data_IF_934093298965
#
_entry.id   IF_934093298965
#
_cell.length_a   1.000
_cell.length_b   1.000
_cell.length_c   1.000
_cell.angle_alpha   90.00
_cell.angle_beta   90.00
_cell.angle_gamma   90.00
#
_symmetry.space_group_name_H-M   'P 1'
#
loop_
_entity.id
_entity.type
_entity.pdbx_description
1 polymer ?
#
# COMPACT_ATOMS: atom_id res chain seq x y z
N UNK A 1 16.94 -32.28 1.91
CA UNK A 1 16.54 -30.85 1.82
C UNK A 1 17.39 -29.90 2.26
N UNK A 2 17.91 -28.89 2.26
CA UNK A 2 18.82 -27.96 2.30
C UNK A 2 17.07 -26.66 2.80
N UNK A 3 17.14 -26.33 4.01
CA UNK A 3 15.38 -25.57 3.95
C UNK A 3 16.67 -24.00 3.35
N UNK A 4 15.15 -23.17 2.76
CA UNK A 4 16.58 -21.90 2.30
C UNK A 4 16.67 -21.29 3.13
N UNK A 5 17.81 -20.42 2.74
CA UNK A 5 18.48 -19.23 4.13
C UNK A 5 17.20 -18.29 5.00
N UNK A 6 17.62 -18.41 6.18
CA UNK A 6 16.38 -16.85 6.44
C UNK A 6 17.22 -15.45 5.90
N UNK A 7 16.45 -14.81 5.65
CA UNK A 7 17.01 -13.46 5.21
C UNK A 7 17.14 -12.63 6.44
N UNK A 8 18.21 -11.83 5.86
CA UNK A 8 18.73 -10.90 6.72
C UNK A 8 18.59 -9.74 6.81
N UNK A 9 17.77 -9.08 5.85
CA UNK A 9 16.98 -7.98 5.23
C UNK A 9 15.11 -8.09 4.89
N UNK A 10 14.50 -6.96 4.99
CA UNK A 10 13.12 -7.09 4.48
C UNK A 10 12.94 -5.66 4.09
N UNK A 11 12.08 -6.14 2.82
CA UNK A 11 11.41 -5.04 2.04
C UNK A 11 9.55 -5.02 2.29
N UNK A 12 9.09 -4.18 3.06
CA UNK A 12 7.75 -4.22 3.10
C UNK A 12 6.91 -3.37 1.78
N UNK A 13 6.28 -3.81 0.51
CA UNK A 13 5.95 -2.39 0.08
C UNK A 13 3.89 -3.02 0.25
N UNK A 14 3.73 -1.46 1.21
CA UNK A 14 1.85 -1.78 1.00
C UNK A 14 1.35 -0.68 0.29
N UNK A 15 0.46 -0.85 -0.59
CA UNK A 15 0.26 -0.29 -1.67
C UNK A 15 -1.76 -0.47 -0.92
N UNK A 16 -2.06 1.26 -0.44
CA UNK A 16 -3.27 1.49 -0.04
C UNK A 16 -4.51 1.25 -0.83
N UNK A 17 -5.52 0.53 -0.70
CA UNK A 17 -6.47 0.14 -1.05
C UNK A 17 -6.50 -0.45 -2.22
N UNK A 18 -5.40 -1.87 -2.70
CA UNK A 18 -5.27 -2.28 -3.68
C UNK A 18 -6.28 -3.44 -3.56
N UNK A 19 -6.84 -3.53 -5.14
CA UNK A 19 -7.73 -5.04 -5.02
C UNK A 19 -7.46 -5.83 -5.73
N UNK A 20 -7.22 -7.03 -5.31
CA UNK A 20 -6.91 -8.19 -5.29
C UNK A 20 -7.33 -8.58 -6.41
N UNK A 21 -9.08 -8.81 -7.17
CA UNK A 21 -9.51 -9.19 -8.10
C UNK A 21 -9.03 -8.48 -9.30
N UNK A 22 -8.11 -7.40 -9.21
CA UNK A 22 -8.44 -6.06 -10.27
C UNK A 22 -6.75 -6.89 -11.30
N UNK A 23 -5.48 -7.54 -10.14
CA UNK A 23 -4.28 -7.85 -10.29
C UNK A 23 -4.70 -9.00 -11.67
N UNK A 24 -3.79 -8.77 -12.45
CA UNK A 24 -3.10 -10.16 -13.68
C UNK A 24 -2.71 -11.57 -12.68
N UNK A 25 -2.20 -11.43 -11.62
CA UNK A 25 -1.65 -12.48 -10.73
C UNK A 25 -2.56 -13.48 -10.13
N UNK A 26 -4.00 -12.77 -10.33
CA UNK A 26 -5.49 -13.15 -9.54
C UNK A 26 -5.98 -13.27 -10.00
N UNK A 27 -6.24 -13.53 -11.78
CA UNK A 27 -6.55 -13.74 -12.45
C UNK A 27 -7.80 -12.32 -13.26
N UNK A 28 -7.40 -11.26 -12.57
CA UNK A 28 -8.12 -10.01 -13.42
C UNK A 28 -7.73 -9.05 -14.59
N UNK A 29 -8.18 -8.93 -15.48
CA UNK A 29 -8.12 -8.94 -16.60
C UNK A 29 -8.32 -7.44 -17.33
N UNK A 30 -8.85 -6.42 -16.21
CA UNK A 30 -9.35 -5.23 -16.42
C UNK A 30 -8.51 -3.99 -16.51
N UNK A 31 -7.08 -4.22 -15.82
CA UNK A 31 -6.46 -3.51 -15.99
C UNK A 31 -4.77 -3.79 -15.87
N UNK A 32 -3.81 -3.05 -16.86
CA UNK A 32 -2.95 -3.73 -16.93
C UNK A 32 -1.72 -3.27 -15.32
N UNK A 33 -0.93 -4.75 -15.01
CA UNK A 33 -0.79 -4.89 -13.83
C UNK A 33 0.94 -5.67 -14.14
N UNK A 34 1.58 -5.41 -15.12
CA UNK A 34 2.64 -5.66 -15.47
C UNK A 34 3.73 -5.99 -14.69
N UNK A 35 4.22 -5.14 -13.78
CA UNK A 35 5.49 -5.33 -12.96
C UNK A 35 4.79 -6.28 -11.05
N UNK A 36 3.74 -5.54 -11.07
CA UNK A 36 3.10 -6.94 -9.76
C UNK A 36 2.98 -8.52 -10.48
N UNK A 37 2.27 -8.04 -11.63
CA UNK A 37 2.44 -10.05 -11.87
C UNK A 37 3.85 -10.82 -12.16
N UNK A 38 4.76 -9.47 -12.74
CA UNK A 38 6.30 -9.58 -12.92
C UNK A 38 6.82 -10.38 -11.54
N UNK A 39 6.32 -9.68 -10.49
CA UNK A 39 6.50 -10.00 -8.84
C UNK A 39 6.12 -11.14 -8.34
N UNK A 40 4.89 -11.26 -8.45
CA UNK A 40 4.05 -12.24 -8.27
C UNK A 40 5.07 -13.88 -9.05
N UNK A 41 5.42 -13.68 -10.13
CA UNK A 41 5.61 -15.01 -10.67
C UNK A 41 7.31 -15.37 -10.17
N UNK A 42 7.65 -14.64 -9.36
CA UNK A 42 8.77 -14.89 -8.79
C UNK A 42 8.87 -15.22 -7.28
N UNK A 43 7.52 -14.66 -6.66
CA UNK A 43 6.85 -15.03 -5.17
C UNK A 43 6.12 -15.90 -4.88
N UNK A 44 5.63 -16.21 -3.52
CA UNK A 44 5.50 -16.84 -3.20
C UNK A 44 3.87 -16.32 -2.97
N UNK A 45 2.42 -16.72 -3.43
CA UNK A 45 1.05 -16.22 -3.88
C UNK A 45 0.34 -16.45 -2.28
N UNK A 46 -0.37 -15.41 -1.82
CA UNK A 46 -1.40 -16.23 -0.86
C UNK A 46 -3.06 -16.20 -1.39
N UNK A 47 -3.75 -17.05 -1.40
CA UNK A 47 -4.96 -17.22 -2.08
C UNK A 47 -6.23 -16.84 -1.05
N UNK A 48 -5.75 -16.94 0.17
CA UNK A 48 -6.40 -17.05 1.50
C UNK A 48 -6.27 -16.10 2.33
N UNK A 49 -5.68 -14.84 2.02
CA UNK A 49 -5.17 -13.04 2.37
C UNK A 49 -6.43 -12.32 2.72
N UNK A 50 -6.99 -12.27 3.86
CA UNK A 50 -7.88 -11.25 4.84
C UNK A 50 -7.44 -10.39 5.34
N UNK A 51 -8.01 -9.04 5.30
CA UNK A 51 -7.80 -7.69 6.16
C UNK A 51 -7.80 -7.80 7.44
N UNK A 52 -7.28 -7.61 8.80
CA UNK A 52 -7.62 -8.44 9.94
C UNK A 52 -8.22 -6.93 10.56
N UNK A 53 -7.85 -5.64 10.69
CA UNK A 53 -8.27 -4.40 10.71
C UNK A 53 -8.61 -3.61 9.94
N UNK A 54 -9.82 -2.72 10.13
CA UNK A 54 -10.04 -1.87 9.14
C UNK A 54 -10.16 -0.57 9.93
N UNK A 55 -9.73 0.21 8.85
CA UNK A 55 -9.46 0.53 7.46
C UNK A 55 -7.59 0.60 7.54
N UNK A 56 -7.26 1.65 7.07
CA UNK A 56 -5.73 1.82 6.72
C UNK A 56 -5.06 2.27 7.91
N UNK A 57 -5.28 3.19 9.37
CA UNK A 57 -4.71 2.81 10.48
C UNK A 57 -4.39 1.53 10.67
N UNK A 58 -6.08 1.24 11.45
CA UNK A 58 -5.93 -0.18 11.92
C UNK A 58 -5.41 -1.25 11.16
N UNK A 59 -5.62 -1.30 9.88
CA UNK A 59 -4.76 -2.34 9.27
C UNK A 59 -2.71 -2.26 9.13
N UNK A 60 -2.45 -0.75 9.47
CA UNK A 60 -1.11 -0.25 9.55
C UNK A 60 -0.84 -1.09 11.21
N UNK A 61 -1.71 -0.90 11.90
CA UNK A 61 -1.40 -1.29 13.21
C UNK A 61 -1.19 -2.75 13.21
N UNK A 62 -2.09 -3.73 12.83
CA UNK A 62 -2.26 -5.24 12.65
C UNK A 62 -0.27 -5.50 12.06
N UNK A 63 -0.30 -4.86 10.78
CA UNK A 63 1.27 -5.08 10.60
C UNK A 63 2.54 -4.66 11.51
N UNK A 64 2.07 -3.25 11.94
CA UNK A 64 3.78 -2.72 13.05
C UNK A 64 3.51 -2.90 14.37
N UNK A 65 1.90 -3.64 15.13
CA UNK A 65 2.04 -4.07 16.05
C UNK A 65 1.33 -5.64 16.06
N UNK A 66 1.38 -5.99 15.11
CA UNK A 66 0.54 -7.51 15.44
C UNK A 66 -0.65 -7.81 16.24
N UNK A 67 -1.12 -6.63 15.96
CA UNK A 67 -2.67 -6.60 17.10
C UNK A 67 -3.85 -6.62 16.39
N UNK A 68 -4.79 -7.07 16.52
CA UNK A 68 -5.86 -6.81 15.74
C UNK A 68 -6.88 -5.66 16.61
N UNK A 69 -7.21 -4.89 16.05
CA UNK A 69 -8.17 -3.36 16.82
C UNK A 69 -9.29 -3.82 17.03
N UNK A 70 -10.16 -4.37 15.79
CA UNK A 70 -11.46 -4.73 15.88
C UNK A 70 -12.55 -5.02 17.12
N UNK A 71 -11.37 -6.07 17.59
CA UNK A 71 -11.98 -6.24 19.43
C UNK A 71 -12.38 -5.33 20.27
N UNK A 72 -11.39 -4.32 20.09
CA UNK A 72 -11.01 -3.55 21.25
C UNK A 72 -11.20 -1.96 20.91
N UNK A 73 -10.89 -1.61 19.49
CA UNK A 73 -10.75 0.07 19.48
C UNK A 73 -10.84 0.15 17.95
N UNK A 74 -11.36 1.53 17.58
CA UNK A 74 -11.93 2.38 16.44
C UNK A 74 -9.91 2.36 15.81
N UNK A 75 -10.48 3.47 14.60
CA UNK A 75 -9.03 4.09 14.61
C UNK A 75 -8.21 4.83 15.36
N UNK A 76 -7.19 4.85 15.81
CA UNK A 76 -6.29 5.62 16.60
C UNK A 76 -4.62 5.60 16.47
N UNK A 77 -3.97 6.22 17.22
CA UNK A 77 -2.53 6.27 17.46
C UNK A 77 -2.44 5.00 18.42
N UNK A 78 -0.57 4.56 17.48
CA UNK A 78 -0.33 3.19 18.66
C UNK A 78 -0.46 3.41 20.17
N UNK A 79 -0.92 2.48 20.97
CA UNK A 79 -1.21 3.26 22.57
C UNK A 79 0.39 3.15 23.17
N UNK A 80 0.20 3.43 24.28
CA UNK A 80 1.69 3.70 25.07
C UNK A 80 1.88 2.38 25.68
N UNK A 81 1.28 1.31 25.88
CA UNK A 81 1.65 0.08 26.35
C UNK A 81 1.93 -1.27 25.14
N UNK A 82 1.89 -0.30 23.51
CA UNK A 82 1.95 -1.24 22.54
C UNK A 82 3.43 -0.90 22.46
N UNK A 83 4.18 -2.14 21.73
CA UNK A 83 5.87 -1.71 21.59
C UNK A 83 5.71 -2.39 19.69
N UNK A 84 5.69 -1.14 18.96
CA UNK A 84 5.77 -1.37 17.44
C UNK A 84 6.94 -2.30 17.31
N UNK A 85 7.03 -3.13 15.69
CA UNK A 85 7.95 -4.00 15.73
C UNK A 85 9.36 -3.21 15.56
N UNK A 86 9.57 -2.10 15.31
CA UNK A 86 10.28 -1.23 15.58
C UNK A 86 11.55 -1.40 16.78
N UNK A 87 10.55 -0.82 17.70
CA UNK A 87 11.46 -1.18 18.96
C UNK A 87 12.22 -2.37 19.47
N UNK A 88 11.70 -3.83 19.10
CA UNK A 88 12.49 -5.01 19.26
C UNK A 88 13.71 -5.16 18.18
N UNK A 89 13.11 -4.78 17.01
CA UNK A 89 14.08 -4.55 15.85
C UNK A 89 15.19 -3.56 16.00
N UNK A 90 14.82 -2.70 16.92
CA UNK A 90 16.35 -1.21 17.38
C UNK A 90 17.06 -2.19 18.47
N UNK A 91 16.21 -2.76 19.38
CA UNK A 91 17.21 -3.36 20.29
C UNK A 91 17.97 -4.52 19.90
N UNK A 92 17.50 -5.27 18.45
CA UNK A 92 18.24 -6.16 17.81
C UNK A 92 19.82 -5.92 16.72
N UNK A 93 20.11 -4.34 17.02
CA UNK A 93 20.66 -3.59 16.08
C UNK A 93 19.93 -3.46 14.61
N UNK A 94 18.79 -3.55 13.92
CA UNK A 94 18.31 -3.86 12.79
C UNK A 94 17.93 -2.10 12.35
N UNK A 95 18.25 -2.10 11.41
CA UNK A 95 18.22 -0.22 10.75
C UNK A 95 16.89 -0.13 10.22
N UNK A 96 15.54 0.22 10.86
CA UNK A 96 14.08 0.46 10.25
C UNK A 96 14.24 1.50 9.28
N UNK A 97 13.57 2.27 8.15
CA UNK A 97 13.49 2.97 7.04
C UNK A 97 12.05 2.87 7.25
N UNK A 98 11.03 4.61 7.18
CA UNK A 98 9.32 3.75 6.73
C UNK A 98 10.13 5.38 5.47
N UNK A 99 9.17 4.92 4.42
CA UNK A 99 9.08 5.64 2.74
C UNK A 99 7.37 5.97 2.92
N UNK A 100 7.28 6.72 3.29
CA UNK A 100 5.28 7.10 2.78
C UNK A 100 5.37 8.44 2.42
N UNK A 101 3.73 8.36 1.87
CA UNK A 101 3.14 9.79 1.43
C UNK A 101 1.95 9.55 1.96
N UNK A 102 1.42 8.93 2.67
CA UNK A 102 0.29 8.43 3.58
C UNK A 102 -0.38 9.86 4.82
N UNK A 103 -1.26 10.54 4.77
CA UNK A 103 -1.42 11.41 5.36
C UNK A 103 -1.74 10.83 6.84
N UNK A 104 -2.78 9.85 7.13
CA UNK A 104 -3.13 9.66 8.43
C UNK A 104 -1.90 9.43 9.47
N UNK A 105 -0.73 9.48 9.32
CA UNK A 105 0.51 9.24 10.20
C UNK A 105 0.59 10.48 10.62
N UNK A 106 0.09 11.87 9.82
CA UNK A 106 0.77 12.95 10.78
C UNK A 106 -0.80 13.43 10.84
N UNK A 107 -1.85 13.23 11.24
CA UNK A 107 -3.04 13.50 11.74
C UNK A 107 -2.90 13.37 13.05
N UNK A 108 -4.11 13.88 13.58
CA UNK A 108 -4.60 13.70 14.92
C UNK A 108 -5.59 12.26 15.24
N UNK A 109 -5.11 11.19 16.06
CA UNK A 109 -5.39 9.64 15.35
C UNK A 109 -4.67 9.18 14.79
N UNK A 110 -3.74 9.43 14.32
CA UNK A 110 -2.34 8.52 13.84
C UNK A 110 -1.34 8.44 14.33
N UNK A 111 -1.30 9.04 15.45
CA UNK A 111 0.58 9.23 16.07
C UNK A 111 1.17 7.99 16.32
N UNK A 112 2.47 8.37 16.19
CA UNK A 112 3.41 6.72 16.65
C UNK A 112 3.67 6.24 15.70
N UNK A 113 2.58 6.06 14.65
CA UNK A 113 3.36 4.99 13.72
C UNK A 113 4.73 5.47 13.16
N UNK A 114 5.08 6.47 12.75
CA UNK A 114 6.60 6.53 11.81
C UNK A 114 7.87 6.85 12.94
N UNK A 115 7.30 7.15 14.46
CA UNK A 115 8.02 7.82 15.37
C UNK A 115 9.10 7.31 15.84
N UNK A 116 9.50 5.62 15.88
CA UNK A 116 9.99 4.59 16.81
C UNK A 116 10.76 4.31 15.18
N UNK A 117 10.87 4.22 13.91
CA UNK A 117 11.27 3.92 13.08
C UNK A 117 12.91 4.94 12.81
N UNK A 118 14.28 4.14 12.94
CA UNK A 118 15.47 4.85 12.52
C UNK A 118 15.71 5.94 12.10
N UNK A 119 14.55 5.90 10.73
CA UNK A 119 14.85 7.16 9.91
C UNK A 119 13.03 6.82 9.31
N UNK A 120 12.49 8.41 8.92
CA UNK A 120 11.48 8.16 7.77
C UNK A 120 11.30 9.29 7.15
N UNK A 121 11.04 9.08 5.85
CA UNK A 121 10.63 10.16 4.76
C UNK A 121 8.97 10.05 4.48
N UNK A 122 8.53 11.59 5.03
CA UNK A 122 7.39 11.73 4.41
C UNK A 122 6.89 12.46 3.00
N UNK A 123 6.78 11.65 2.24
CA UNK A 123 6.09 12.55 0.88
C UNK A 123 4.81 13.06 0.67
N UNK A 124 4.95 14.50 0.83
CA UNK A 124 3.83 15.97 0.95
C UNK A 124 3.12 15.72 -0.21
N UNK A 125 1.88 15.57 0.17
CA UNK A 125 0.90 16.57 -0.93
C UNK A 125 -0.54 15.44 -1.58
N UNK A 126 -0.36 14.46 -0.55
CA UNK A 126 -1.46 13.70 -1.15
C UNK A 126 -2.56 13.60 0.15
N UNK A 127 -3.92 13.20 -0.88
CA UNK A 127 -5.25 13.50 0.12
C UNK A 127 -5.69 14.57 1.11
N UNK A 128 -5.59 13.97 2.06
CA UNK A 128 -5.82 15.08 3.59
C UNK A 128 -4.74 16.02 3.84
N UNK A 129 -3.43 15.46 3.01
CA UNK A 129 -2.33 16.44 4.00
C UNK A 129 -2.40 17.91 3.56
N UNK A 130 -2.54 18.77 4.82
CA UNK A 130 -2.41 19.84 4.78
C UNK A 130 -1.11 20.73 4.00
N UNK A 131 -0.50 20.47 3.06
CA UNK A 131 0.75 20.61 2.54
C UNK A 131 0.76 22.07 2.10
N UNK A 132 -0.45 22.62 0.84
CA UNK A 132 -0.53 24.07 0.41
C UNK A 132 -1.80 24.65 0.84
N UNK A 133 -1.26 25.62 1.57
CA UNK A 133 -2.92 26.64 1.94
C UNK A 133 -3.09 27.33 1.10
N UNK A 134 -2.77 27.13 -0.35
CA UNK A 134 -3.48 27.84 -1.54
C UNK A 134 -3.02 27.04 -3.00
N UNK A 135 -3.83 27.51 -3.82
CA UNK A 135 -3.55 26.94 -5.18
C UNK A 135 -2.41 27.64 -5.79
N UNK A 136 -1.48 27.36 -6.17
CA UNK A 136 -0.44 27.75 -7.19
C UNK A 136 -1.27 29.26 -8.32
N UNK A 137 -0.55 29.98 -7.60
CA UNK A 137 -0.90 31.66 -8.58
C UNK A 137 -0.22 31.32 -10.26
N UNK A 138 0.71 30.69 -10.38
CA UNK A 138 1.50 30.11 -11.66
C UNK A 138 0.44 29.50 -12.37
N UNK A 139 -0.49 28.54 -11.53
CA UNK A 139 -1.23 27.70 -12.23
C UNK A 139 -1.94 28.36 -13.89
N UNK A 140 -1.56 28.63 -14.71
CA UNK A 140 -1.91 29.00 -16.36
C UNK A 140 -1.87 27.09 -16.80
N UNK A 141 -2.52 26.77 -17.64
CA UNK A 141 -3.19 25.66 -18.17
C UNK A 141 -2.12 24.32 -17.54
N UNK A 142 -2.59 23.86 -16.58
CA UNK A 142 -2.30 22.61 -15.92
C UNK A 142 -1.68 21.24 -16.78
N UNK A 143 -0.76 20.40 -16.14
CA UNK A 143 -1.06 19.34 -16.66
C UNK A 143 -2.30 17.97 -16.12
N UNK A 144 -2.82 18.62 -15.14
CA UNK A 144 -4.02 18.37 -14.51
C UNK A 144 -5.08 18.45 -15.06
N UNK A 145 -5.78 17.90 -15.87
CA UNK A 145 -7.41 17.95 -16.48
C UNK A 145 -8.32 19.18 -15.03
N UNK A 146 -9.22 19.77 -15.56
CA UNK A 146 -9.87 20.31 -14.38
C UNK A 146 -10.92 18.99 -13.67
N UNK A 147 -10.69 18.87 -12.42
CA UNK A 147 -11.43 18.12 -11.83
C UNK A 147 -12.64 18.61 -10.72
N UNK A 148 -13.67 18.72 -11.08
CA UNK A 148 -15.14 19.29 -10.25
C UNK A 148 -15.72 18.78 -9.79
N UNK A 149 -16.42 18.75 -8.93
CA UNK A 149 -17.08 18.54 -7.70
C UNK A 149 -17.01 17.84 -6.03
N UNK A 150 -17.37 18.22 -5.50
CA UNK A 150 -16.79 18.44 -4.49
C UNK A 150 -16.68 19.43 -3.21
N UNK A 151 -16.42 18.80 -1.59
CA UNK A 151 -16.02 19.35 -0.20
C UNK A 151 -14.77 20.11 -1.38
N UNK A 152 -14.07 21.59 -1.15
CA UNK A 152 -12.61 21.83 -1.35
C UNK A 152 -11.56 21.17 0.20
N UNK A 153 -10.88 19.99 -0.60
CA UNK A 153 -10.24 19.22 -0.06
C UNK A 153 -8.50 20.07 -0.03
N UNK A 154 -7.60 19.98 1.08
CA UNK A 154 -6.11 19.86 0.94
C UNK A 154 -5.68 19.73 -0.33
N UNK A 155 -5.94 18.74 -0.78
CA UNK A 155 -5.46 18.11 -2.54
C UNK A 155 -5.57 18.89 -3.03
N UNK A 156 -6.46 19.58 -3.37
CA UNK A 156 -6.81 20.52 -4.57
C UNK A 156 -6.29 21.51 -4.53
N UNK A 157 -5.48 22.08 -3.63
CA UNK A 157 -4.90 23.31 -3.37
C UNK A 157 -3.21 22.02 -3.56
N UNK A 158 -2.93 21.24 -3.47
CA UNK A 158 -1.33 20.31 -3.17
C UNK A 158 -1.37 20.04 -5.15
N UNK A 159 -2.36 19.62 -6.12
CA UNK A 159 -2.31 19.00 -7.17
C UNK A 159 -1.91 19.87 -8.13
N UNK A 160 -2.25 22.06 -7.74
CA UNK A 160 -1.82 22.44 -8.67
C UNK A 160 -0.46 23.04 -8.76
N UNK A 161 0.17 22.13 -7.79
CA UNK A 161 1.34 22.70 -7.70
C UNK A 161 2.87 21.50 -8.42
N UNK A 162 1.74 20.36 -9.03
CA UNK A 162 2.45 19.53 -9.26
C UNK A 162 2.80 19.83 -11.10
N UNK A 163 4.01 19.55 -11.35
CA UNK A 163 4.21 19.56 -12.97
C UNK A 163 4.56 19.23 -13.57
N UNK A 164 5.26 17.39 -13.15
CA UNK A 164 5.49 16.76 -13.73
C UNK A 164 4.81 15.25 -13.13
N UNK A 165 5.51 14.03 -13.80
CA UNK A 165 4.88 12.80 -13.13
C UNK A 165 5.36 12.28 -11.73
N UNK A 166 6.62 12.99 -11.40
CA UNK A 166 7.43 12.89 -10.08
C UNK A 166 7.14 13.92 -9.09
N UNK A 167 6.24 15.09 -9.43
CA UNK A 167 5.36 16.08 -8.85
C UNK A 167 4.30 15.23 -7.70
N UNK A 168 4.05 13.47 -8.30
CA UNK A 168 2.59 13.22 -7.46
C UNK A 168 3.51 12.06 -6.56
N UNK A 169 2.37 12.01 -5.52
CA UNK A 169 2.88 11.72 -3.84
C UNK A 169 3.59 10.30 -4.64
N UNK A 170 2.60 9.18 -5.19
CA UNK A 170 3.31 8.16 -5.35
C UNK A 170 4.54 7.52 -5.33
N UNK A 171 4.71 8.31 -7.59
CA UNK A 171 5.65 8.36 -8.15
C UNK A 171 7.46 8.97 -6.80
N UNK A 172 7.06 10.01 -6.18
CA UNK A 172 7.70 10.16 -5.25
C UNK A 172 8.48 8.78 -4.22
N UNK A 173 7.10 8.67 -3.66
CA UNK A 173 7.45 7.66 -2.39
C UNK A 173 7.94 6.31 -3.08
N UNK A 174 7.64 5.68 -4.55
CA UNK A 174 8.73 4.91 -5.04
C UNK A 174 9.93 5.06 -5.42
N UNK A 175 10.29 6.25 -6.04
CA UNK A 175 11.34 6.79 -6.58
C UNK A 175 12.60 7.08 -4.80
N UNK A 176 11.76 7.67 -3.98
CA UNK A 176 12.39 7.46 -2.05
C UNK A 176 13.10 6.49 -2.25
N UNK A 177 11.99 5.50 -2.05
CA UNK A 177 12.38 3.85 -1.29
C UNK A 177 13.54 3.06 -2.30
N UNK A 178 13.44 3.27 -3.31
CA UNK A 178 14.71 3.08 -4.16
C UNK A 178 15.97 3.83 -4.52
N UNK A 179 15.96 5.14 -3.84
CA UNK A 179 17.22 5.53 -4.09
C UNK A 179 17.83 5.57 -2.57
N UNK A 180 16.79 5.38 -1.57
CA UNK A 180 16.99 4.74 -0.27
C UNK A 180 18.39 2.97 -0.02
N UNK A 181 17.24 2.45 -1.13
CA UNK A 181 17.72 1.32 -1.20
C UNK A 181 19.14 1.62 -2.10
N UNK A 182 19.43 2.20 -2.72
CA UNK A 182 21.18 2.41 -3.87
C UNK A 182 21.95 2.84 -2.91
N UNK A 183 21.63 4.01 -1.95
CA UNK A 183 22.33 4.96 -1.49
C UNK A 183 22.81 4.28 -0.13
N UNK A 184 22.06 3.78 0.83
CA UNK A 184 21.71 3.58 1.91
C UNK A 184 21.85 1.86 2.39
N UNK A 185 21.42 1.14 1.78
CA UNK A 185 21.33 -0.43 2.04
C UNK A 185 22.58 -0.99 2.42
N UNK A 186 23.63 -0.89 1.37
CA UNK A 186 24.80 -1.28 1.74
C UNK A 186 25.46 -0.72 3.00
N UNK A 187 25.55 -0.24 3.53
CA UNK A 187 25.89 0.36 4.57
C UNK A 187 25.64 -0.01 6.32
N UNK A 188 24.12 -0.88 5.87
CA UNK A 188 23.41 -1.32 7.34
C UNK A 188 23.84 -3.25 7.17
N UNK A 189 24.22 -3.70 8.42
CA UNK A 189 24.31 -4.91 8.73
C UNK A 189 22.92 -5.87 8.33
N UNK A 190 21.55 -5.03 8.81
CA UNK A 190 20.70 -5.62 8.62
C UNK A 190 19.37 -4.26 8.61
N UNK A 191 18.68 -4.89 7.70
CA UNK A 191 17.66 -3.65 7.79
C UNK A 191 16.30 -4.38 7.62
N UNK A 192 15.08 -3.00 7.84
CA UNK A 192 13.82 -3.06 7.48
C UNK A 192 13.54 -1.88 6.44
N UNK A 193 12.69 -1.86 5.20
CA UNK A 193 12.20 -0.66 4.45
C UNK A 193 11.31 -1.24 4.75
N UNK A 194 10.35 -0.06 5.14
CA UNK A 194 8.54 0.33 4.95
C UNK A 194 8.33 0.85 3.42
N UNK A 195 7.82 0.63 2.65
CA UNK A 195 7.49 1.73 2.13
C UNK A 195 5.65 1.42 2.24
N UNK A 196 5.35 2.65 2.58
CA UNK A 196 4.08 2.67 2.98
C UNK A 196 3.30 4.02 1.87
N UNK A 197 3.27 3.33 0.88
CA UNK A 197 2.20 3.76 -0.22
C UNK A 197 0.88 4.23 -0.75
N UNK A 198 0.82 5.39 -0.37
CA UNK A 198 -0.68 5.75 -0.12
C UNK A 198 -1.70 5.26 -1.73
N UNK A 199 -0.85 5.18 -2.81
CA UNK A 199 -1.63 4.47 -4.08
C UNK A 199 -1.68 3.47 -4.27
N UNK A 200 -3.19 2.74 -4.72
CA UNK A 200 -4.20 2.95 -5.59
C UNK A 200 -4.80 4.25 -5.20
N UNK A 201 -5.05 4.22 -3.63
CA UNK A 201 -6.45 5.34 -2.69
C UNK A 201 -6.49 6.46 -3.62
N UNK A 202 -7.74 6.68 -3.28
CA UNK A 202 -8.29 8.02 -4.12
C UNK A 202 -7.98 9.32 -3.27
N UNK A 203 -7.28 10.20 -4.05
CA UNK A 203 -8.22 10.78 -5.06
C UNK A 203 -7.27 9.93 -6.35
N UNK A 204 -8.13 9.22 -7.40
CA UNK A 204 -7.83 8.83 -8.31
C UNK A 204 -7.13 9.68 -9.66
N UNK A 205 -6.47 10.69 -9.34
CA UNK A 205 -5.79 11.70 -10.00
C UNK A 205 -4.25 11.32 -10.64
N UNK A 206 -4.24 11.57 -12.09
CA UNK A 206 -3.17 10.92 -12.35
C UNK A 206 -2.63 11.51 -13.78
N UNK A 207 -1.20 11.86 -14.16
CA UNK A 207 -0.96 13.03 -15.35
C UNK A 207 -0.91 11.89 -16.56
N UNK A 208 -0.92 12.70 -17.57
CA UNK A 208 -0.22 11.94 -18.88
C UNK A 208 0.84 11.32 -18.62
N UNK A 209 0.98 9.66 -19.39
CA UNK A 209 -0.10 9.44 -20.55
C UNK A 209 -0.93 8.67 -19.34
N UNK A 210 -1.27 8.77 -18.49
CA UNK A 210 -1.69 7.58 -17.52
C UNK A 210 -3.70 7.94 -17.35
N UNK A 211 -3.44 9.78 -17.19
CA UNK A 211 -4.91 9.72 -17.27
C UNK A 211 -5.39 9.42 -18.47
N UNK A 212 -7.04 9.11 -18.03
CA UNK A 212 -8.19 8.17 -18.93
C UNK A 212 -7.62 7.10 -19.83
N UNK A 213 -6.90 6.61 -19.25
CA UNK A 213 -6.35 5.13 -20.15
C UNK A 213 -6.91 4.12 -20.29
N UNK A 214 -7.88 3.86 -19.02
CA UNK A 214 -8.83 3.17 -19.30
C UNK A 214 -10.40 3.64 -20.08
N UNK A 215 -10.64 4.74 -19.97
CA UNK A 215 -12.06 5.77 -20.68
C UNK A 215 -11.25 6.46 -21.42
N UNK A 216 -10.56 6.64 -23.10
CA UNK A 216 -10.17 7.14 -23.97
C UNK A 216 -10.94 8.66 -24.09
N UNK A 217 -12.11 8.13 -24.46
CA UNK A 217 -13.29 8.89 -24.85
C UNK A 217 -14.09 9.84 -23.65
N UNK A 218 -13.71 9.94 -22.78
CA UNK A 218 -14.15 10.95 -21.48
C UNK A 218 -13.77 12.21 -21.85
N UNK A 219 -14.75 13.13 -22.00
CA UNK A 219 -14.63 14.62 -22.62
C UNK A 219 -14.68 15.39 -21.39
N UNK A 220 -15.44 15.07 -20.18
CA UNK A 220 -16.13 15.95 -19.06
C UNK A 220 -15.03 16.05 -18.16
N UNK A 221 -15.25 17.16 -16.99
CA UNK A 221 -14.49 17.23 -15.99
C UNK A 221 -13.81 15.86 -15.13
N UNK A 222 -12.58 15.64 -14.41
CA UNK A 222 -12.26 14.61 -14.02
C UNK A 222 -13.07 14.10 -12.75
N UNK A 223 -13.23 12.68 -12.64
CA UNK A 223 -13.84 12.30 -11.08
C UNK A 223 -12.88 11.65 -10.66
N UNK A 224 -12.16 12.21 -9.64
CA UNK A 224 -10.96 12.12 -8.97
C UNK A 224 -11.47 11.20 -7.70
N UNK A 225 -12.32 12.02 -7.18
CA UNK A 225 -13.12 11.55 -5.55
C UNK A 225 -14.49 10.50 -6.38
N UNK A 226 -14.35 9.20 -5.91
CA UNK A 226 -15.88 8.46 -5.72
C UNK A 226 -16.56 8.66 -4.67
N UNK A 227 -18.00 9.14 -5.23
CA UNK A 227 -18.61 9.05 -4.12
C UNK A 227 -19.09 7.64 -3.13
N UNK A 228 -18.69 8.32 -1.71
CA UNK A 228 -19.21 7.27 -0.83
C UNK A 228 -20.72 6.93 -0.42
N UNK A 229 -21.35 5.86 -1.16
CA UNK A 229 -22.64 6.17 -1.19
C UNK A 229 -22.84 4.38 -1.69
N UNK A 230 -23.94 3.87 -1.40
CA UNK A 230 -24.57 2.56 -1.27
C UNK A 230 -25.89 3.13 -2.04
N UNK A 231 -26.15 1.87 -3.50
CA UNK A 231 -26.66 2.53 -4.58
C UNK A 231 -26.72 4.08 -4.99
N UNK A 232 -25.75 4.02 -5.63
CA UNK A 232 -24.93 5.43 -6.45
C UNK A 232 -25.54 5.95 -7.16
N UNK A 233 -25.61 4.83 -8.44
CA UNK A 233 -25.86 4.99 -9.85
C UNK A 233 -27.93 5.00 -9.47
N UNK A 234 -28.54 3.66 -8.59
CA UNK A 234 -29.71 3.64 -8.45
C UNK A 234 -30.66 5.06 -7.47
N UNK A 235 -29.29 5.67 -6.90
CA UNK A 235 -30.28 7.07 -6.07
C UNK A 235 -29.66 8.46 -6.76
N UNK A 236 -29.14 8.09 -8.16
CA UNK A 236 -28.44 9.40 -9.07
C UNK A 236 -27.49 10.28 -8.78
N UNK A 237 -26.96 9.65 -7.42
CA UNK A 237 -25.69 10.16 -6.83
C UNK A 237 -24.36 10.65 -8.13
N UNK A 238 -24.48 9.41 -9.01
CA UNK A 238 -23.78 9.66 -9.77
C UNK A 238 -24.37 8.66 -11.04
N UNK A 239 -24.51 9.07 -12.67
CA UNK A 239 -24.73 8.47 -13.36
C UNK A 239 -23.58 7.05 -13.51
N UNK A 240 -24.59 5.36 -14.70
CA UNK A 240 -23.59 5.08 -14.98
C UNK A 240 -22.34 5.28 -15.70
N UNK A 241 -22.44 6.51 -16.27
CA UNK A 241 -21.27 6.64 -17.23
C UNK A 241 -20.33 7.29 -16.33
N UNK A 242 -20.48 7.67 -15.68
CA UNK A 242 -19.76 8.61 -14.06
C UNK A 242 -19.13 7.60 -13.27
N UNK A 243 -19.47 6.60 -13.23
CA UNK A 243 -19.09 5.07 -12.33
C UNK A 243 -18.26 4.39 -13.61
N UNK A 244 -18.67 4.07 -14.43
CA UNK A 244 -17.50 3.69 -15.01
C UNK A 244 -16.27 4.31 -15.39
N UNK A 245 -16.30 5.68 -15.18
CA UNK A 245 -15.29 6.20 -15.63
C UNK A 245 -14.24 6.60 -14.08
N UNK A 246 -14.80 6.87 -13.12
CA UNK A 246 -14.38 6.76 -11.49
C UNK A 246 -13.56 5.41 -11.58
N UNK A 247 -13.77 4.28 -12.15
CA UNK A 247 -13.36 2.51 -11.66
C UNK A 247 -12.29 2.62 -13.21
N UNK A 248 -12.26 3.35 -14.50
CA UNK A 248 -11.25 3.29 -15.02
C UNK A 248 -9.97 4.71 -14.53
N UNK A 249 -10.24 5.47 -13.72
CA UNK A 249 -9.23 5.89 -12.86
C UNK A 249 -8.47 5.47 -12.00
N UNK A 250 -9.50 4.80 -11.12
CA UNK A 250 -8.91 4.05 -10.18
C UNK A 250 -7.98 2.64 -11.31
N UNK A 251 -8.41 2.10 -12.40
CA UNK A 251 -7.29 1.63 -13.14
C UNK A 251 -5.56 2.29 -13.64
N UNK A 252 -6.36 3.49 -14.07
CA UNK A 252 -5.31 4.39 -14.65
C UNK A 252 -4.32 4.87 -13.26
N UNK A 253 -4.46 4.83 -12.18
CA UNK A 253 -3.58 5.38 -11.03
C UNK A 253 -3.20 3.50 -10.42
N UNK A 254 -4.01 2.37 -11.00
CA UNK A 254 -3.23 1.50 -10.21
C UNK A 254 -1.46 1.01 -11.35
N UNK A 255 -2.32 1.28 -12.48
CA UNK A 255 -1.38 1.08 -13.68
C UNK A 255 -0.15 1.88 -13.79
N UNK A 256 -0.47 3.18 -12.90
CA UNK A 256 0.61 3.83 -12.66
C UNK A 256 1.69 3.90 -11.67
N UNK A 257 1.15 3.50 -10.54
CA UNK A 257 1.72 2.45 -9.41
C UNK A 257 2.18 1.48 -9.54
N UNK A 258 1.98 0.26 -10.68
CA UNK A 258 2.18 -0.79 -11.14
C UNK A 258 4.26 -0.46 -12.13
N UNK A 259 3.63 0.50 -12.25
CA UNK A 259 4.96 1.29 -13.17
C UNK A 259 5.97 1.89 -12.44
N UNK A 260 5.56 2.29 -11.29
CA UNK A 260 6.83 2.67 -10.14
C UNK A 260 7.43 2.01 -9.44
N UNK A 261 6.22 0.40 -8.55
CA UNK A 261 6.88 -0.81 -8.53
C UNK A 261 7.77 -1.56 -9.29
N UNK A 262 7.91 -1.45 -10.36
CA UNK A 262 8.72 -1.84 -11.54
C UNK A 262 9.99 -1.53 -10.78
N UNK A 263 9.93 0.34 -11.18
CA UNK A 263 11.19 1.12 -10.68
C UNK A 263 11.81 0.51 -8.93
N UNK A 264 10.71 0.22 -8.55
CA UNK A 264 11.68 -0.15 -6.99
C UNK A 264 11.76 -1.33 -6.79
N UNK A 265 11.10 -2.40 -7.58
CA UNK A 265 11.67 -3.85 -7.92
C UNK A 265 13.46 -3.38 -8.70
N UNK A 266 13.56 -3.42 -9.62
CA UNK A 266 14.67 -2.70 -10.27
C UNK A 266 15.54 -2.44 -9.46
N UNK A 267 15.51 -1.32 -8.33
CA UNK A 267 16.55 -0.81 -8.03
C UNK A 267 16.83 -1.81 -6.68
N UNK A 268 15.89 -2.99 -6.38
CA UNK A 268 15.77 -4.06 -4.80
C UNK A 268 17.18 -5.16 -5.67
N UNK A 269 16.50 -5.33 -7.01
CA UNK A 269 17.37 -6.42 -7.76
C UNK A 269 18.77 -5.63 -8.43
N UNK A 270 19.15 -4.58 -7.95
CA UNK A 270 20.52 -3.41 -8.75
C UNK A 270 21.07 -3.87 -7.31
N UNK A 271 20.98 -3.87 -6.46
CA UNK A 271 21.68 -3.78 -4.70
C UNK A 271 22.44 -5.49 -4.90
N UNK A 272 23.26 -5.36 -4.47
CA UNK A 272 24.15 -6.84 -3.91
C UNK A 272 23.50 -7.54 -2.51
N UNK A 273 22.22 -7.48 -2.74
CA UNK A 273 21.59 -7.73 -1.16
C UNK A 273 20.44 -8.17 -1.36
N UNK A 274 19.81 -8.37 -2.65
CA UNK A 274 18.67 -8.96 -3.14
C UNK A 274 18.77 -10.86 -2.86
N UNK A 275 19.12 -11.10 -2.65
CA UNK A 275 19.67 -12.59 -2.63
C UNK A 275 19.29 -13.35 -0.91
N UNK A 276 19.94 -11.68 -0.29
CA UNK A 276 19.42 -11.71 0.98
C UNK A 276 18.18 -10.84 1.68
N UNK A 277 17.60 -10.51 1.07
CA UNK A 277 16.36 -9.81 1.65
C UNK A 277 14.86 -10.66 0.79
N UNK A 278 14.31 -10.58 2.04
CA UNK A 278 12.58 -10.74 1.68
C UNK A 278 12.42 -9.66 1.28
N UNK A 279 11.28 -9.54 0.54
CA UNK A 279 10.52 -8.59 -0.68
C UNK A 279 8.97 -9.07 -0.23
N UNK A 280 7.98 -7.93 0.82
CA UNK A 280 6.52 -8.54 1.17
C UNK A 280 5.62 -7.32 0.56
N UNK A 281 4.62 -7.91 -0.49
CA UNK A 281 3.96 -6.92 -1.21
C UNK A 281 2.46 -7.26 -0.69
N UNK A 282 1.84 -5.95 0.05
CA UNK A 282 0.15 -6.57 0.97
C UNK A 282 -0.29 -5.20 0.76
N UNK A 283 -1.34 -5.00 1.49
CA UNK A 283 -2.26 -3.86 1.43
C UNK A 283 -3.18 -3.99 2.04
N UNK A 284 -4.08 -2.62 3.14
CA UNK A 284 -4.11 -2.72 4.39
C UNK A 284 -6.27 -2.67 3.90
N UNK A 285 -6.14 -2.74 2.95
CA UNK A 285 -7.83 -3.37 2.24
C UNK A 285 -8.40 -3.25 0.73
N UNK A 286 -8.88 -3.89 0.18
CA UNK A 286 -9.28 -3.18 -1.59
C UNK A 286 -10.54 -1.75 -1.10
N UNK A 287 -11.33 -1.87 -2.31
CA UNK A 287 -11.87 -0.60 -2.63
C UNK A 287 -13.18 -1.08 -3.28
N UNK A 288 -14.08 -0.40 -3.07
CA UNK A 288 -15.76 -0.79 -3.72
C UNK A 288 -15.72 0.59 -4.94
N UNK A 289 -15.99 -0.09 -6.00
CA UNK A 289 -15.64 0.84 -7.45
C UNK A 289 -16.90 0.60 -8.21
N UNK A 290 -17.94 0.30 -7.63
CA UNK A 290 -19.37 0.03 -8.52
C UNK A 290 -20.00 -1.50 -8.23
N UNK A 291 -19.25 -2.23 -7.46
CA UNK A 291 -19.18 -3.46 -6.97
C UNK A 291 -20.94 -3.48 -6.00
N UNK A 292 -21.51 -4.25 -6.56
CA UNK A 292 -23.25 -3.94 -6.19
C UNK A 292 -23.91 -2.46 -5.74
N UNK A 293 -23.18 -1.64 -6.78
CA UNK A 293 -23.65 -0.59 -6.86
C UNK A 293 -22.97 0.51 -5.78
N UNK A 294 -22.13 -0.04 -5.20
CA UNK A 294 -21.26 1.05 -4.03
C UNK A 294 -19.98 1.13 -4.41
N UNK A 295 -19.91 2.32 -3.99
CA UNK A 295 -18.70 3.44 -4.07
C UNK A 295 -17.77 3.79 -3.04
N UNK A 296 -16.50 3.49 -3.03
CA UNK A 296 -15.72 4.11 -2.04
C UNK A 296 -15.73 3.25 -0.96
N UNK A 297 -15.61 3.38 0.76
CA UNK A 297 -15.61 2.74 1.84
C UNK A 297 -16.80 2.64 2.27
N UNK A 298 -18.14 3.37 2.23
CA UNK A 298 -18.88 3.54 3.15
C UNK A 298 -19.64 2.67 4.27
N UNK A 299 -19.65 2.28 5.04
CA UNK A 299 -19.99 1.81 6.36
C UNK A 299 -20.64 0.89 6.03
N UNK A 300 -20.57 -0.40 5.20
CA UNK A 300 -21.51 -1.82 4.49
C UNK A 300 -20.98 -3.10 5.29
N UNK A 301 -21.34 -4.46 5.25
CA UNK A 301 -20.72 -5.49 5.44
C UNK A 301 -19.87 -5.50 4.70
N UNK A 302 -18.74 -5.72 5.00
CA UNK A 302 -17.48 -6.54 4.46
C UNK A 302 -17.58 -7.23 3.25
N UNK A 303 -17.69 -6.95 2.04
CA UNK A 303 -17.48 -8.21 1.04
C UNK A 303 -16.18 -8.55 0.59
N UNK A 304 -15.70 -9.32 -0.51
CA UNK A 304 -14.82 -9.58 -0.85
C UNK A 304 -13.53 -8.35 -1.33
N UNK A 305 -14.39 -7.59 -2.16
CA UNK A 305 -13.53 -6.24 -3.11
C UNK A 305 -12.75 -5.27 -2.00
N UNK A 306 -13.53 -5.42 -0.37
CA UNK A 306 -12.80 -4.55 0.56
C UNK A 306 -11.70 -5.76 1.24
N UNK A 307 -12.18 -6.63 1.45
CA UNK A 307 -11.59 -8.03 3.00
C UNK A 307 -10.66 -9.08 2.40
N UNK A 308 -10.83 -9.47 0.84
CA UNK A 308 -9.72 -10.55 0.33
C UNK A 308 -8.99 -9.72 -0.36
N UNK A 309 -7.67 -9.96 0.01
CA UNK A 309 -6.16 -8.71 -0.25
C UNK A 309 -5.61 -9.54 -0.66
N UNK A 310 -4.64 -8.92 -1.73
CA UNK A 310 -3.37 -9.77 -2.36
C UNK A 310 -2.48 -9.64 -1.18
N UNK A 311 -1.49 -10.62 -1.17
CA UNK A 311 -0.29 -10.85 -0.30
C UNK A 311 0.61 -11.53 -1.52
N UNK A 312 1.58 -11.30 -1.73
CA UNK A 312 3.12 -11.81 -1.97
C UNK A 312 4.20 -11.46 -1.58
N UNK A 313 5.05 -13.11 -1.06
CA UNK A 313 6.24 -12.63 -0.45
C UNK A 313 7.35 -13.24 -1.59
N UNK A 314 7.96 -12.73 -1.64
CA UNK A 314 9.43 -12.93 -2.26
C UNK A 314 10.52 -13.41 -1.52
N UNK A 315 10.76 -14.57 -1.27
CA UNK A 315 11.78 -15.30 -0.21
C UNK A 315 13.07 -15.64 -0.91
N UNK A 316 14.57 -15.33 -0.67
CA UNK A 316 15.03 -15.80 -1.09
C UNK A 316 15.50 -17.65 -1.06
N UNK A 317 15.81 -18.07 -2.34
CA UNK A 317 15.87 -19.49 -2.39
C UNK A 317 14.39 -19.96 -2.62
N UNK A 318 13.41 -19.44 -2.47
CA UNK A 318 12.38 -20.06 -2.56
C UNK A 318 11.76 -19.62 -4.05
N UNK A 319 11.21 -21.01 -4.90
CA UNK A 319 10.62 -20.37 -5.94
C UNK A 319 9.02 -20.26 -6.24
N UNK A 320 8.41 -19.64 -6.98
CA UNK A 320 7.22 -19.33 -7.22
C UNK A 320 5.89 -20.35 -6.26
N UNK A 321 5.59 -20.28 -5.62
CA UNK A 321 4.20 -21.14 -4.96
C UNK A 321 3.08 -20.08 -4.82
N UNK A 322 2.12 -21.15 -4.86
CA UNK A 322 0.74 -20.64 -4.15
C UNK A 322 0.59 -21.40 -2.76
N UNK A 323 -0.03 -20.99 -1.98
CA UNK A 323 -0.79 -20.93 -0.42
C UNK A 323 -1.75 -20.52 -0.14
N UNK A 324 -2.55 -21.56 -0.08
CA UNK A 324 -4.02 -21.96 0.10
C UNK A 324 -3.77 -21.92 1.79
N UNK A 325 -3.24 -21.67 2.52
CA UNK A 325 -3.93 -21.01 4.17
C UNK A 325 -4.71 -19.44 4.56
N UNK A 326 -5.24 -20.11 5.24
CA UNK A 326 -6.29 -18.19 5.55
C UNK A 326 -4.93 -17.76 6.40
N UNK A 327 -4.68 -16.54 6.13
CA UNK A 327 -3.53 -15.09 6.39
C UNK A 327 -4.68 -14.05 7.01
N UNK A 328 -4.00 -13.57 7.80
CA UNK A 328 -4.17 -11.69 7.54
C UNK A 328 -3.19 -10.87 8.12
N UNK A 329 -3.01 -9.82 7.80
CA UNK A 329 -1.94 -8.27 8.34
C UNK A 329 -1.25 -9.16 9.50
N UNK A 330 -1.76 -9.31 10.43
CA UNK A 330 -0.86 -9.77 11.63
C UNK A 330 -0.38 -10.75 11.78
N UNK A 331 -0.20 -11.99 10.84
CA UNK A 331 0.72 -12.62 10.14
C UNK A 331 1.97 -12.19 9.34
N UNK A 332 1.83 -11.07 9.11
CA UNK A 332 3.13 -10.19 8.18
C UNK A 332 3.71 -9.75 9.54
N UNK A 333 3.56 -9.09 10.40
CA UNK A 333 4.07 -8.68 11.67
C UNK A 333 4.57 -9.88 11.98
N UNK A 334 3.96 -11.12 12.66
CA UNK A 334 4.58 -12.56 13.18
C UNK A 334 5.50 -13.21 11.87
N UNK A 335 5.34 -12.89 11.08
CA UNK A 335 6.27 -13.74 9.73
C UNK A 335 8.07 -12.12 9.88
N UNK A 336 7.87 -11.23 9.83
CA UNK A 336 8.88 -9.91 10.55
C UNK A 336 9.76 -10.22 12.02
N UNK A 337 8.90 -10.50 12.80
CA UNK A 337 9.79 -11.39 14.35
C UNK A 337 10.10 -11.98 14.03
N UNK A 338 9.69 -13.24 13.06
CA UNK A 338 10.64 -14.41 12.88
C UNK A 338 12.04 -14.28 12.17
N UNK A 339 11.64 -13.49 10.78
CA UNK A 339 12.71 -13.47 10.36
C UNK A 339 14.12 -12.66 10.77
N UNK A 340 13.49 -11.65 11.59
CA UNK A 340 14.82 -10.60 12.37
C UNK A 340 15.53 -11.96 13.72
N UNK A 341 14.46 -12.81 14.25
CA UNK A 341 14.90 -13.30 15.46
C UNK A 341 14.45 -12.73 16.79
N UNK A 342 13.28 -11.80 16.69
CA UNK A 342 12.98 -11.14 18.01
C UNK A 342 11.94 -11.30 18.32
N UNK A 343 11.19 -10.80 20.06
CA UNK A 343 9.92 -11.44 20.12
C UNK A 343 8.67 -10.13 20.45
N UNK A 344 7.61 -9.96 20.35
CA UNK A 344 7.00 -8.88 21.25
C UNK A 344 6.84 -8.93 22.71
N UNK A 345 6.79 -7.89 23.32
CA UNK A 345 6.33 -7.59 24.42
C UNK A 345 4.85 -7.62 25.24
N UNK A 346 4.29 -7.28 24.25
CA UNK A 346 2.54 -7.30 24.38
C UNK A 346 2.31 -8.33 23.48
N UNK A 347 0.77 -8.54 23.90
CA UNK A 347 -0.14 -9.75 23.08
C UNK A 347 -0.04 -9.88 21.43
N UNK A 348 -0.19 -10.34 20.65
CA UNK A 348 0.00 -11.02 19.01
C UNK A 348 -1.26 -11.31 18.94
N UNK A 349 -1.60 -11.35 18.02
CA UNK A 349 -3.08 -11.76 17.07
C UNK A 349 -2.15 -13.10 16.25
N UNK A 350 -1.27 -12.55 15.65
CA UNK A 350 -0.49 -13.39 14.09
C UNK A 350 0.23 -14.69 14.26
N UNK A 351 0.77 -15.51 13.61
CA UNK A 351 1.45 -16.31 13.60
C UNK A 351 2.43 -16.00 11.96
N UNK A 352 3.56 -16.98 12.53
CA UNK A 352 4.53 -16.81 11.48
C UNK A 352 4.80 -17.30 10.06
N UNK A 353 4.37 -17.01 8.95
CA UNK A 353 4.16 -17.69 7.67
C UNK A 353 5.71 -18.28 6.90
N UNK A 354 6.86 -17.72 7.86
CA UNK A 354 8.01 -19.10 7.64
C UNK A 354 7.74 -20.17 7.18
N UNK A 355 7.36 -21.33 8.06
CA UNK A 355 6.98 -22.43 7.89
C UNK A 355 6.05 -22.93 6.39
N UNK A 356 5.08 -22.31 6.06
CA UNK A 356 4.88 -22.18 4.74
C UNK A 356 5.58 -21.28 3.73
N UNK A 357 6.21 -20.51 3.79
CA UNK A 357 7.23 -20.08 2.64
C UNK A 357 8.32 -21.10 2.38
N UNK A 358 8.43 -21.51 3.42
CA UNK A 358 9.96 -22.12 3.16
C UNK A 358 10.19 -23.55 3.52
N UNK A 359 8.54 -23.99 3.53
CA UNK A 359 7.98 -25.86 3.77
C UNK A 359 8.49 -26.49 4.92
N UNK A 360 9.21 -25.57 6.24
CA UNK A 360 9.18 -26.30 7.28
C UNK A 360 8.26 -26.79 7.76
N UNK A 361 8.39 -27.53 8.86
CA UNK A 361 7.65 -28.53 9.64
C UNK A 361 7.17 -27.15 10.61
N UNK A 362 5.84 -27.27 10.94
CA UNK A 362 5.54 -26.25 12.22
C UNK A 362 5.45 -27.19 13.15
N UNK A 363 6.57 -26.34 13.56
CA UNK A 363 6.91 -26.72 15.18
C UNK A 363 5.92 -26.48 16.34
#
# INVERSE_FOLDING_TARGET
MTHPPMPTNAVVVLLDSLNRHMLGAYGGDEFDTPNLDRFAAGAVQFDHHFVGSLPCMPARHDILCGALDFLWKPWGSIELWEQPITEPLRSAGVTTMLVSDHPHLFEAGGENYHTDFTGWEYLRGHEGDPWKTRPDPSWLGSPALPAGRGINRPYDNSRTWFREELDFPGPRTMQTAARWLTDNAGYHDRFLLFVDEFDPHEPFDTPAPWVNRYDPDWDQELIIWPPYAVGAVERGVISEREGRHVRANYGSKLSMIDHWFGKLLDAIDAVDLADDTAVILCTDHGHYLGERDIFGKPGVPHYEPLGHTPLFIRWPGVPHKRIDALTTNVDIHATLMDLFGVESTHRTHGHSMVPLITDAASS
#
